data_IF_997151295257
#
_entry.id   IF_997151295257
#
_cell.length_a   1.000
_cell.length_b   1.000
_cell.length_c   1.000
_cell.angle_alpha   90.00
_cell.angle_beta   90.00
_cell.angle_gamma   90.00
#
_symmetry.space_group_name_H-M   'P 1'
#
loop_
_entity.id
_entity.type
_entity.pdbx_description
1 polymer ?
#
# COMPACT_ATOMS: atom_id res chain seq x y z
N UNK A 1 12.98 9.87 24.98
CA UNK A 1 13.11 8.66 26.63
C UNK A 1 13.62 7.39 26.14
N UNK A 2 15.02 7.00 26.70
CA UNK A 2 15.85 6.19 25.74
C UNK A 2 14.95 5.10 25.74
N UNK A 3 15.44 3.85 25.18
CA UNK A 3 14.92 2.64 25.15
C UNK A 3 15.03 1.76 26.35
N UNK A 4 16.21 2.51 27.38
CA UNK A 4 16.20 1.54 28.49
C UNK A 4 15.39 1.71 29.38
N UNK A 5 14.23 2.77 29.52
CA UNK A 5 13.61 3.19 30.06
C UNK A 5 12.13 2.17 30.13
N UNK A 6 11.67 1.95 28.96
CA UNK A 6 10.45 1.47 28.35
C UNK A 6 10.21 -0.08 29.37
N UNK A 7 10.99 -0.92 29.51
CA UNK A 7 10.74 -2.17 30.44
C UNK A 7 10.11 -1.74 31.95
N UNK A 8 10.97 -0.84 32.50
CA UNK A 8 10.94 -0.19 33.68
C UNK A 8 9.41 0.23 33.90
N UNK A 9 9.43 1.35 32.84
CA UNK A 9 8.02 1.80 33.03
C UNK A 9 6.41 0.67 33.07
N UNK A 10 6.85 -0.05 32.04
CA UNK A 10 5.21 -1.22 32.28
C UNK A 10 5.33 -2.00 33.31
N UNK A 11 6.79 -1.89 34.24
CA UNK A 11 7.01 -2.65 35.72
C UNK A 11 6.00 -2.17 36.82
N UNK A 12 6.65 -0.45 36.72
CA UNK A 12 5.95 0.85 37.64
C UNK A 12 4.22 0.32 37.41
N UNK A 13 3.89 0.27 35.92
CA UNK A 13 2.43 0.39 36.05
C UNK A 13 2.01 -0.61 36.12
N UNK A 14 2.40 -1.84 36.01
CA UNK A 14 2.00 -3.46 36.66
C UNK A 14 1.79 -3.03 38.04
N UNK A 15 2.20 -2.60 38.56
CA UNK A 15 2.52 -1.55 40.34
C UNK A 15 1.27 -1.22 40.53
N UNK A 16 0.97 -0.21 39.58
CA UNK A 16 -0.01 0.67 39.95
C UNK A 16 -1.58 -0.51 39.79
N UNK A 17 -1.37 -0.80 38.56
CA UNK A 17 -2.22 -1.78 38.64
C UNK A 17 -2.91 -2.90 40.01
N UNK A 18 -1.64 -3.51 40.28
CA UNK A 18 -2.00 -4.42 42.18
C UNK A 18 -2.04 -3.73 43.06
N UNK A 19 -1.77 -2.47 43.13
CA UNK A 19 -2.09 -1.14 44.29
C UNK A 19 -3.33 -0.78 44.45
N UNK A 20 -3.84 -1.13 43.44
CA UNK A 20 -5.30 -0.67 43.43
C UNK A 20 -6.17 -1.29 44.38
N UNK A 21 -6.89 -0.79 45.35
CA UNK A 21 -7.67 -1.42 46.57
C UNK A 21 -9.05 -2.06 46.35
N UNK A 22 -9.67 -1.06 45.01
CA UNK A 22 -10.99 -1.70 44.51
C UNK A 22 -10.95 -2.95 43.20
N UNK A 23 -11.10 -3.94 43.19
CA UNK A 23 -11.49 -4.74 42.68
C UNK A 23 -11.78 -4.31 40.66
N UNK A 24 -12.78 -3.58 41.10
CA UNK A 24 -13.29 -3.29 39.22
C UNK A 24 -12.29 -2.11 38.77
N UNK A 25 -11.56 -1.31 39.78
CA UNK A 25 -10.50 -0.48 39.50
C UNK A 25 -9.24 -1.24 38.65
N UNK A 26 -8.48 -2.29 39.56
CA UNK A 26 -7.72 -3.00 39.11
C UNK A 26 -8.33 -3.71 37.77
N UNK A 27 -9.31 -4.01 37.90
CA UNK A 27 -9.57 -4.93 36.71
C UNK A 27 -9.63 -3.85 35.22
N UNK A 28 -10.56 -2.65 35.28
CA UNK A 28 -10.30 -1.20 33.83
C UNK A 28 -8.83 -0.95 34.03
N UNK A 29 -7.39 -0.99 34.98
CA UNK A 29 -6.53 -0.47 34.96
C UNK A 29 -5.56 -1.99 34.24
N UNK A 30 -5.71 -2.60 34.63
CA UNK A 30 -5.26 -4.18 34.01
C UNK A 30 -5.42 -4.43 32.31
N UNK A 31 -6.74 -4.21 31.81
CA UNK A 31 -7.72 -3.78 30.67
C UNK A 31 -6.48 -2.79 29.83
N UNK A 32 -6.91 -1.87 30.64
CA UNK A 32 -6.25 -0.46 29.90
C UNK A 32 -4.29 -0.68 29.67
N UNK A 33 -4.10 -0.66 30.82
CA UNK A 33 -2.38 -1.51 30.26
C UNK A 33 -2.31 -2.55 29.07
N UNK A 34 -3.06 -3.45 29.47
CA UNK A 34 -2.93 -4.67 27.76
C UNK A 34 -3.19 -3.98 26.68
N UNK A 35 -4.09 -3.45 26.55
CA UNK A 35 -4.62 -2.59 25.43
C UNK A 35 -3.69 -1.90 24.71
N UNK A 36 -2.90 -0.86 25.49
CA UNK A 36 -1.85 0.07 25.44
C UNK A 36 0.02 -0.51 25.20
N UNK A 37 0.08 -1.56 26.29
CA UNK A 37 1.66 -2.17 26.05
C UNK A 37 1.92 -2.09 24.77
N UNK A 38 1.56 -1.95 23.69
CA UNK A 38 2.69 -2.37 22.25
C UNK A 38 2.73 -0.59 22.17
N UNK A 39 2.14 0.25 22.69
CA UNK A 39 2.54 1.74 22.21
C UNK A 39 3.34 1.89 23.77
N UNK A 40 3.55 1.64 24.23
CA UNK A 40 4.32 2.06 25.74
C UNK A 40 5.81 1.34 25.41
N UNK A 41 5.44 -0.02 24.44
CA UNK A 41 7.06 -0.41 24.23
C UNK A 41 7.79 0.69 23.15
N UNK A 42 6.90 1.09 22.23
CA UNK A 42 7.79 1.84 21.41
C UNK A 42 8.08 3.36 22.00
N UNK A 43 7.08 4.51 22.05
CA UNK A 43 7.26 5.95 22.58
C UNK A 43 5.81 6.17 22.58
N UNK A 44 6.11 6.94 23.99
CA UNK A 44 4.68 7.56 24.29
C UNK A 44 4.69 9.00 23.89
N UNK A 45 4.18 9.41 22.69
CA UNK A 45 3.86 10.47 21.81
C UNK A 45 2.31 10.97 21.39
N UNK A 46 1.71 11.87 21.06
CA UNK A 46 0.40 11.83 20.51
C UNK A 46 0.97 11.53 19.38
N UNK A 47 1.28 11.31 18.09
CA UNK A 47 0.73 10.50 16.92
C UNK A 47 0.46 8.88 17.46
N UNK A 48 1.61 8.29 18.61
CA UNK A 48 1.14 6.83 19.20
C UNK A 48 0.06 6.97 19.76
N UNK A 49 -0.07 7.90 20.63
CA UNK A 49 -1.28 8.00 21.18
C UNK A 49 -3.11 8.16 20.31
N UNK A 50 -2.79 8.54 19.05
CA UNK A 50 -3.40 9.02 18.41
C UNK A 50 -3.60 7.77 17.95
N UNK A 51 -3.06 7.11 17.09
CA UNK A 51 -2.70 5.91 16.52
C UNK A 51 -3.50 4.90 16.98
N UNK A 52 -2.99 4.40 18.85
CA UNK A 52 -3.78 3.73 19.09
C UNK A 52 -5.16 3.72 19.49
N UNK A 53 -5.54 5.27 19.03
CA UNK A 53 -6.90 5.21 19.41
C UNK A 53 -8.10 5.07 18.17
N UNK A 54 -7.06 5.37 17.00
CA UNK A 54 -7.60 5.08 16.14
C UNK A 54 -8.08 3.54 15.58
N UNK A 55 -7.05 2.77 16.10
CA UNK A 55 -7.23 1.75 15.93
C UNK A 55 -8.30 0.65 17.00
N UNK A 56 -8.10 1.07 18.15
CA UNK A 56 -8.98 0.71 18.92
C UNK A 56 -10.38 0.93 18.54
N UNK A 57 -10.72 2.02 17.55
CA UNK A 57 -11.89 3.09 17.02
C UNK A 57 -12.35 1.75 15.74
N UNK A 58 -11.12 1.31 14.81
CA UNK A 58 -11.34 0.03 14.07
C UNK A 58 -11.65 -1.14 14.32
N UNK A 59 -11.07 -1.69 16.00
CA UNK A 59 -11.25 -2.93 16.43
C UNK A 59 -12.54 -2.97 17.26
N UNK A 60 -13.53 -1.31 16.92
CA UNK A 60 -15.07 -1.68 17.22
C UNK A 60 -15.48 -0.75 18.76
N UNK A 61 -13.99 -0.54 19.24
CA UNK A 61 -14.40 0.32 20.67
C UNK A 61 -14.97 1.64 20.46
N UNK A 62 -16.27 1.83 21.42
CA UNK A 62 -16.62 3.51 21.34
C UNK A 62 -15.89 4.61 21.62
N UNK A 63 -15.87 5.69 20.94
CA UNK A 63 -15.19 7.14 21.34
C UNK A 63 -15.09 7.29 23.09
N UNK A 64 -15.74 7.23 23.63
CA UNK A 64 -16.73 7.47 24.88
C UNK A 64 -15.47 6.01 25.93
N UNK A 65 -15.65 5.03 25.39
CA UNK A 65 -14.95 3.60 25.60
C UNK A 65 -12.83 4.16 25.67
N UNK A 66 -12.64 4.26 24.52
CA UNK A 66 -11.02 4.44 24.23
C UNK A 66 -10.95 6.29 25.19
N UNK A 67 -11.42 7.13 25.53
CA UNK A 67 -11.22 8.49 26.20
C UNK A 67 -11.50 7.88 27.92
N UNK A 68 -12.33 7.18 27.92
CA UNK A 68 -12.12 6.36 29.58
C UNK A 68 -10.54 5.38 29.55
N UNK A 69 -9.89 4.86 28.53
CA UNK A 69 -9.26 3.87 28.59
C UNK A 69 -7.79 5.03 28.93
N UNK A 70 -7.83 6.16 28.32
CA UNK A 70 -7.08 7.42 27.81
C UNK A 70 -6.53 7.95 29.86
N UNK A 71 -8.26 7.97 30.21
CA UNK A 71 -8.09 8.79 31.58
C UNK A 71 -7.47 7.81 32.48
N UNK A 72 -7.50 6.54 32.63
CA UNK A 72 -7.12 5.12 33.50
C UNK A 72 -5.68 5.39 33.37
N UNK A 73 -5.07 5.39 32.16
CA UNK A 73 -3.76 5.38 31.71
C UNK A 73 -2.97 6.78 32.40
N UNK A 74 -3.48 7.95 31.92
CA UNK A 74 -3.21 8.97 32.42
C UNK A 74 -2.77 9.33 33.71
N UNK A 75 -4.21 8.62 34.51
CA UNK A 75 -3.42 8.18 35.98
C UNK A 75 -2.74 8.00 36.69
N UNK A 76 -2.80 6.68 35.90
CA UNK A 76 -1.54 5.70 36.09
C UNK A 76 -0.58 6.18 36.52
N UNK A 77 -0.14 7.04 34.75
CA UNK A 77 1.46 7.64 34.99
C UNK A 77 1.60 8.39 35.33
N UNK A 78 0.57 9.36 36.25
CA UNK A 78 1.04 10.11 37.34
C UNK A 78 0.92 9.78 38.55
N UNK A 79 0.31 8.46 39.01
CA UNK A 79 0.86 7.70 40.37
C UNK A 79 2.37 7.54 40.17
N UNK A 80 2.30 7.07 39.21
CA UNK A 80 4.24 6.54 39.12
C UNK A 80 4.90 8.19 38.87
N UNK A 81 4.55 9.12 39.19
CA UNK A 81 5.02 10.29 38.51
C UNK A 81 5.76 10.85 37.25
N UNK A 82 5.12 10.08 36.26
CA UNK A 82 5.77 10.11 35.18
C UNK A 82 4.92 10.87 34.41
N UNK A 83 4.21 12.25 34.67
CA UNK A 83 2.86 12.67 33.68
C UNK A 83 3.00 12.99 32.32
N UNK A 84 2.25 12.73 31.69
CA UNK A 84 2.58 12.99 29.50
C UNK A 84 1.61 13.78 29.21
N UNK A 85 1.49 14.85 29.06
CA UNK A 85 0.47 15.72 28.26
C UNK A 85 -0.46 15.26 27.31
N UNK A 86 0.54 14.10 26.16
CA UNK A 86 0.10 13.70 25.36
C UNK A 86 -1.33 13.22 25.32
N UNK A 87 -1.57 12.56 26.44
CA UNK A 87 -2.52 12.05 26.89
C UNK A 87 -3.69 12.81 26.81
N UNK A 88 -4.04 14.17 27.52
CA UNK A 88 -4.41 14.91 27.76
C UNK A 88 -5.00 15.83 26.21
N UNK A 89 -3.57 15.93 25.83
CA UNK A 89 -3.87 16.60 24.12
C UNK A 89 -4.93 15.56 22.63
N UNK A 90 -4.64 14.42 23.19
CA UNK A 90 -5.25 13.46 22.48
C UNK A 90 -6.81 13.20 22.80
N UNK A 91 -6.98 13.17 24.11
CA UNK A 91 -8.17 13.22 24.62
C UNK A 91 -9.14 14.51 24.66
N UNK A 92 -8.38 15.80 24.50
CA UNK A 92 -9.44 17.19 24.17
C UNK A 92 -9.56 17.27 22.80
N UNK A 93 -8.85 16.23 21.73
CA UNK A 93 -9.48 15.91 20.36
C UNK A 93 -10.15 15.11 19.94
N UNK A 94 -10.45 14.17 21.06
CA UNK A 94 -11.48 12.97 20.85
C UNK A 94 -12.85 13.65 21.45
N UNK A 95 -13.13 14.96 22.28
CA UNK A 95 -14.47 15.59 22.24
C UNK A 95 -15.39 15.85 21.20
N UNK A 96 -14.83 15.84 20.02
CA UNK A 96 -15.48 16.34 18.92
C UNK A 96 -15.45 15.12 18.06
N UNK A 97 -15.40 13.97 18.78
CA UNK A 97 -15.41 12.72 17.25
C UNK A 97 -17.16 11.73 17.61
N UNK A 98 -17.03 10.89 16.92
CA UNK A 98 -18.66 10.73 16.06
C UNK A 98 -18.21 8.82 17.00
N UNK A 99 -19.37 8.12 17.45
CA UNK A 99 -19.10 6.87 17.42
C UNK A 99 -19.04 5.97 15.72
N UNK A 100 -18.04 5.25 15.54
CA UNK A 100 -18.34 3.90 14.25
C UNK A 100 -19.61 3.45 14.02
N UNK A 101 -19.95 3.61 12.92
CA UNK A 101 -20.98 2.43 12.43
C UNK A 101 -19.94 1.20 12.48
N UNK A 102 -21.06 -0.05 12.55
CA UNK A 102 -20.49 -1.69 12.22
C UNK A 102 -20.00 -1.51 11.39
N UNK A 103 -18.59 -2.17 11.65
CA UNK A 103 -17.36 -2.46 10.43
C UNK A 103 -16.94 -3.45 10.79
N UNK A 104 -16.63 -4.68 9.78
CA UNK A 104 -15.93 -5.63 10.18
C UNK A 104 -14.94 -5.73 8.76
N UNK A 105 -14.01 -5.99 9.42
CA UNK A 105 -12.32 -6.43 8.44
C UNK A 105 -12.81 -8.05 7.90
N UNK A 106 -13.00 -8.87 8.58
CA UNK A 106 -13.31 -9.79 7.89
C UNK A 106 -14.69 -10.24 7.11
N UNK A 107 -15.82 -9.39 7.43
CA UNK A 107 -17.31 -9.20 6.64
C UNK A 107 -16.59 -8.84 5.25
N UNK A 108 -16.18 -7.70 5.11
CA UNK A 108 -15.46 -6.63 3.98
C UNK A 108 -14.75 -8.12 3.11
N UNK A 109 -13.30 -8.51 3.81
CA UNK A 109 -12.85 -9.44 2.66
C UNK A 109 -13.60 -10.50 2.31
N UNK A 110 -14.59 -11.33 3.12
CA UNK A 110 -14.80 -12.27 3.03
C UNK A 110 -15.93 -11.62 1.61
N UNK A 111 -16.92 -10.49 1.57
CA UNK A 111 -17.72 -10.33 0.47
C UNK A 111 -17.06 -9.55 -0.71
N UNK A 112 -15.22 -8.71 -0.40
CA UNK A 112 -14.55 -8.38 -1.56
C UNK A 112 -14.27 -9.81 -2.42
N UNK A 113 -13.68 -11.10 -1.92
CA UNK A 113 -13.75 -12.67 -2.38
C UNK A 113 -14.62 -12.73 -2.96
N UNK A 114 -15.87 -13.31 -2.67
CA UNK A 114 -16.86 -13.29 -3.15
C UNK A 114 -17.51 -12.88 -4.70
N UNK A 115 -17.51 -11.48 -4.64
CA UNK A 115 -17.63 -10.77 -5.71
C UNK A 115 -16.58 -10.63 -6.48
N UNK A 116 -15.39 -10.56 -6.51
CA UNK A 116 -14.07 -11.10 -7.26
C UNK A 116 -14.33 -12.35 -7.60
N UNK A 117 -14.51 -13.05 -7.38
CA UNK A 117 -14.63 -14.78 -7.86
C UNK A 117 -15.12 -14.82 -9.40
N UNK A 118 -16.60 -13.79 -9.34
CA UNK A 118 -16.63 -14.20 -11.07
C UNK A 118 -17.32 -12.71 -11.14
N UNK A 119 -16.70 -12.03 -11.69
CA UNK A 119 -16.90 -10.62 -12.11
C UNK A 119 -18.14 -10.59 -13.33
N UNK A 120 -17.74 -11.55 -14.41
CA UNK A 120 -18.52 -11.51 -15.69
C UNK A 120 -20.17 -12.03 -15.06
N UNK A 121 -20.24 -12.91 -14.11
CA UNK A 121 -21.48 -13.28 -13.53
C UNK A 121 -21.90 -12.05 -12.81
N UNK A 122 -21.37 -11.38 -12.34
CA UNK A 122 -22.30 -10.46 -11.04
C UNK A 122 -23.12 -9.39 -11.32
N UNK A 123 -24.04 -8.89 -11.05
CA UNK A 123 -25.26 -8.03 -10.97
C UNK A 123 -23.95 -6.46 -10.85
N UNK A 124 -24.75 -5.43 -11.41
CA UNK A 124 -24.48 -4.03 -12.29
C UNK A 124 -24.23 -4.01 -9.58
N UNK A 125 -25.40 -4.25 -8.88
CA UNK A 125 -24.66 -3.83 -7.79
C UNK A 125 -23.37 -3.91 -7.05
N UNK A 126 -23.21 -5.35 -7.61
CA UNK A 126 -21.44 -6.24 -7.20
C UNK A 126 -20.76 -5.18 -7.73
N UNK A 127 -21.03 -5.13 -9.08
CA UNK A 127 -19.74 -4.21 -9.85
C UNK A 127 -19.69 -2.83 -9.26
N UNK A 128 -20.42 -2.42 -8.65
CA UNK A 128 -20.94 -1.19 -8.11
C UNK A 128 -19.89 -1.12 -6.72
N UNK A 129 -19.86 -1.85 -6.04
CA UNK A 129 -19.79 -1.79 -4.80
C UNK A 129 -18.15 -2.46 -4.80
N UNK A 130 -17.27 -3.51 -6.25
CA UNK A 130 -16.33 -3.28 -5.69
C UNK A 130 -15.84 -2.17 -6.42
N UNK A 131 -16.09 -1.49 -7.12
CA UNK A 131 -15.68 -0.11 -7.63
C UNK A 131 -15.69 0.50 -6.39
N UNK A 132 -16.63 1.16 -6.07
CA UNK A 132 -16.92 2.09 -4.71
C UNK A 132 -15.46 1.65 -3.79
N UNK A 133 -15.38 0.42 -3.45
CA UNK A 133 -14.31 0.11 -2.27
C UNK A 133 -13.30 0.10 -2.50
N UNK A 134 -12.73 -0.95 -3.95
CA UNK A 134 -11.18 -1.23 -4.34
C UNK A 134 -10.59 0.29 -5.19
N UNK A 135 -11.27 1.03 -5.39
CA UNK A 135 -11.30 2.60 -6.00
C UNK A 135 -11.15 4.14 -5.27
N UNK A 136 -10.52 3.67 -3.42
CA UNK A 136 -10.17 4.06 -2.47
C UNK A 136 -11.31 4.65 -1.93
N UNK A 137 -12.49 3.82 -1.71
CA UNK A 137 -13.64 3.92 -0.91
C UNK A 137 -14.77 5.27 -1.40
N UNK A 138 -14.80 5.32 -2.89
CA UNK A 138 -15.51 5.86 -3.53
C UNK A 138 -17.42 6.88 -2.87
N UNK A 139 -17.68 7.72 -2.73
CA UNK A 139 -18.77 7.79 -2.49
C UNK A 139 -19.77 7.88 -3.85
N UNK A 140 -21.05 7.69 -3.56
CA UNK A 140 -21.65 7.52 -4.92
C UNK A 140 -21.64 8.78 -6.01
N UNK A 141 -21.46 9.69 -5.83
CA UNK A 141 -21.03 10.67 -6.47
C UNK A 141 -19.97 10.82 -7.47
N UNK A 142 -18.84 10.49 -6.97
CA UNK A 142 -17.56 9.94 -7.17
C UNK A 142 -17.64 8.62 -8.27
N UNK A 143 -17.86 7.83 -7.78
CA UNK A 143 -18.53 6.46 -8.83
C UNK A 143 -19.51 6.80 -10.33
N UNK A 144 -20.61 7.69 -10.11
CA UNK A 144 -21.41 8.68 -10.95
C UNK A 144 -20.64 9.17 -12.16
N UNK A 145 -19.23 9.88 -11.83
CA UNK A 145 -18.77 10.93 -12.28
C UNK A 145 -17.69 9.98 -13.48
N UNK A 146 -17.17 8.46 -12.77
CA UNK A 146 -15.87 7.95 -13.15
C UNK A 146 -16.54 7.71 -14.78
N UNK A 147 -15.10 7.77 -15.47
CA UNK A 147 -15.18 7.86 -17.14
C UNK A 147 -14.00 6.68 -17.49
N UNK A 148 -14.28 6.28 -18.68
CA UNK A 148 -13.46 5.26 -19.51
C UNK A 148 -11.78 6.49 -19.83
N UNK A 149 -10.99 5.31 -19.19
CA UNK A 149 -9.37 6.64 -19.52
C UNK A 149 -8.87 6.23 -18.30
N UNK A 150 -9.39 6.41 -16.78
CA UNK A 150 -8.50 5.71 -15.74
C UNK A 150 -7.46 4.52 -16.01
N UNK A 151 -6.47 4.36 -15.45
CA UNK A 151 -5.83 3.04 -15.60
C UNK A 151 -6.49 2.65 -14.11
N UNK A 152 -7.42 1.36 -14.34
CA UNK A 152 -7.70 0.47 -13.37
C UNK A 152 -6.98 -0.77 -13.51
N UNK A 153 -5.86 -0.63 -14.07
CA UNK A 153 -5.37 -2.28 -15.04
C UNK A 153 -4.60 -2.84 -13.16
N UNK A 154 -4.08 -1.94 -12.85
CA UNK A 154 -3.40 -2.11 -11.58
C UNK A 154 -4.20 -3.32 -10.63
N UNK A 155 -5.38 -3.21 -10.76
CA UNK A 155 -6.57 -3.92 -9.77
C UNK A 155 -7.54 -4.78 -10.47
N UNK A 156 -6.74 -6.11 -10.88
CA UNK A 156 -8.00 -7.02 -11.42
C UNK A 156 -9.15 -7.21 -11.46
N UNK A 157 -10.03 -7.09 -10.32
CA UNK A 157 -11.35 -6.92 -10.63
C UNK A 157 -11.95 -5.43 -10.79
N UNK A 158 -11.17 -4.71 -10.83
CA UNK A 158 -11.80 -3.30 -11.12
C UNK A 158 -11.14 -3.44 -13.15
N UNK A 159 -9.88 -3.69 -13.22
CA UNK A 159 -10.14 -4.21 -14.69
C UNK A 159 -10.79 -5.24 -15.78
N UNK A 160 -11.40 -5.86 -14.96
CA UNK A 160 -12.87 -7.08 -15.57
C UNK A 160 -13.57 -5.80 -15.49
N UNK A 161 -13.97 -5.51 -14.23
CA UNK A 161 -15.19 -4.52 -14.62
C UNK A 161 -15.26 -3.47 -15.41
N UNK A 162 -14.34 -2.98 -15.85
CA UNK A 162 -13.56 -1.65 -17.18
C UNK A 162 -13.58 -2.65 -18.28
N UNK A 163 -13.37 -3.69 -18.72
CA UNK A 163 -13.54 -4.27 -19.69
C UNK A 163 -15.34 -4.91 -19.94
N UNK A 164 -15.87 -5.21 -19.01
CA UNK A 164 -17.56 -5.84 -19.09
C UNK A 164 -18.04 -4.36 -19.50
N UNK A 165 -18.14 -3.37 -19.21
CA UNK A 165 -18.53 -1.98 -19.51
C UNK A 165 -18.55 -1.17 -20.44
N UNK A 166 -17.76 -1.44 -20.92
CA UNK A 166 -16.53 -0.94 -22.33
C UNK A 166 -17.46 -0.99 -23.77
N UNK A 167 -17.80 0.31 -23.67
CA UNK A 167 -19.04 0.41 -24.83
C UNK A 167 -18.34 1.49 -25.56
N UNK A 168 -18.50 1.16 -26.83
CA UNK A 168 -18.33 2.16 -28.08
C UNK A 168 -18.66 3.49 -27.70
N UNK A 169 -18.20 4.70 -27.46
CA UNK A 169 -18.71 6.15 -27.68
C UNK A 169 -19.42 6.31 -26.53
N UNK A 170 -18.91 5.49 -25.17
CA UNK A 170 -19.60 5.83 -23.79
C UNK A 170 -18.70 6.34 -23.32
N UNK A 171 -18.92 7.79 -22.63
CA UNK A 171 -18.20 8.73 -21.79
C UNK A 171 -17.93 8.20 -20.27
N UNK A 172 -18.76 7.73 -19.48
CA UNK A 172 -19.23 7.11 -18.39
C UNK A 172 -19.00 5.90 -17.85
N UNK A 173 -18.55 4.82 -17.14
CA UNK A 173 -17.74 3.84 -17.41
C UNK A 173 -19.14 3.37 -16.91
N UNK A 174 -20.08 3.03 -15.67
CA UNK A 174 -21.50 2.89 -15.46
C UNK A 174 -22.82 3.45 -15.92
N UNK A 175 -23.30 2.61 -16.46
CA UNK A 175 -24.93 3.19 -17.10
C UNK A 175 -26.30 3.57 -16.14
N UNK A 176 -25.78 4.38 -15.52
CA UNK A 176 -26.63 4.75 -14.34
C UNK A 176 -26.50 6.80 -14.21
N UNK A 177 -27.68 6.92 -14.37
CA UNK A 177 -28.09 8.39 -14.31
C UNK A 177 -28.06 8.96 -12.74
N UNK A 178 -28.04 8.07 -11.51
CA UNK A 178 -28.01 8.50 -10.61
C UNK A 178 -27.48 8.01 -9.30
N UNK A 179 -26.68 8.63 -8.64
CA UNK A 179 -26.61 8.92 -7.08
C UNK A 179 -26.53 8.29 -5.96
N UNK A 180 -28.25 8.30 -5.90
CA UNK A 180 -29.04 7.88 -5.09
C UNK A 180 -28.95 6.60 -5.38
N UNK A 181 -29.47 5.93 -6.78
CA UNK A 181 -29.42 4.21 -7.32
C UNK A 181 -28.37 3.76 -7.05
N UNK A 182 -26.85 4.43 -7.47
CA UNK A 182 -25.90 3.73 -6.79
C UNK A 182 -25.69 3.42 -5.03
N UNK A 183 -26.16 4.74 -4.49
CA UNK A 183 -25.95 4.25 -2.61
C UNK A 183 -27.24 3.43 -2.59
N UNK A 184 -28.43 2.93 -3.10
CA UNK A 184 -29.22 1.99 -2.46
C UNK A 184 -28.76 0.75 -3.21
N UNK A 185 -28.54 0.39 -4.37
CA UNK A 185 -27.81 -0.44 -5.29
C UNK A 185 -26.04 -1.55 -4.11
N UNK A 186 -25.45 -0.28 -3.49
CA UNK A 186 -24.01 -0.96 -2.93
C UNK A 186 -24.89 -0.76 -1.33
N UNK A 187 -25.28 -0.48 -0.70
CA UNK A 187 -25.45 -0.88 0.66
C UNK A 187 -26.68 -2.05 0.52
N UNK A 188 -27.82 -2.17 -0.20
CA UNK A 188 -27.95 -3.61 -0.77
C UNK A 188 -27.33 -4.94 -0.70
N UNK A 189 -26.09 -4.62 -1.29
CA UNK A 189 -25.28 -5.11 -1.46
C UNK A 189 -24.14 -4.98 0.20
N UNK A 190 -23.50 -4.13 0.73
CA UNK A 190 -22.96 -4.12 2.09
C UNK A 190 -23.94 -4.78 3.11
N UNK A 191 -25.30 -4.87 3.55
CA UNK A 191 -26.29 -5.05 4.05
C UNK A 191 -26.62 -6.87 4.24
N UNK A 192 -26.24 -7.31 2.85
CA UNK A 192 -26.32 -8.84 2.77
C UNK A 192 -24.52 -9.56 3.67
N UNK A 193 -23.64 -8.69 3.83
CA UNK A 193 -22.87 -9.02 4.36
C UNK A 193 -22.48 -8.59 5.94
N UNK A 194 -24.19 -7.52 6.80
CA UNK A 194 -23.70 -6.76 7.70
C UNK A 194 -22.87 -6.31 7.89
N UNK A 195 -22.74 -5.44 7.21
CA UNK A 195 -21.52 -3.87 6.91
C UNK A 195 -22.63 -2.66 6.64
N UNK A 196 -22.31 -1.90 7.66
CA UNK A 196 -23.67 -0.84 8.07
C UNK A 196 -22.87 0.79 7.49
N UNK A 197 -21.22 0.79 7.38
CA UNK A 197 -20.90 1.59 7.20
C UNK A 197 -20.55 2.00 5.88
N UNK A 198 -20.08 2.85 5.40
CA UNK A 198 -19.94 3.81 3.98
C UNK A 198 -18.65 3.14 3.38
N UNK A 199 -18.35 3.55 2.18
CA UNK A 199 -17.78 2.78 0.99
C UNK A 199 -16.02 2.96 1.57
N UNK A 200 -16.63 4.65 2.04
CA UNK A 200 -14.94 5.33 2.13
C UNK A 200 -14.46 4.62 4.29
N UNK A 201 -15.15 4.70 4.57
CA UNK A 201 -15.16 3.69 6.10
C UNK A 201 -14.11 2.21 5.97
N UNK A 202 -15.17 2.10 4.98
CA UNK A 202 -14.46 0.27 4.68
C UNK A 202 -13.56 0.36 4.39
N UNK A 203 -12.98 1.28 3.45
CA UNK A 203 -11.45 1.08 2.53
C UNK A 203 -10.63 1.54 3.29
N UNK A 204 -11.11 2.49 4.61
CA UNK A 204 -9.86 3.41 5.16
C UNK A 204 -9.90 2.28 6.47
N UNK A 205 -11.20 1.42 6.60
CA UNK A 205 -10.45 0.32 7.58
C UNK A 205 -9.77 -0.32 7.26
N UNK A 206 -10.29 -1.31 5.43
CA UNK A 206 -8.85 -2.15 5.24
C UNK A 206 -7.47 -1.52 4.73
N UNK A 207 -7.30 -0.66 4.58
CA UNK A 207 -5.97 0.66 4.60
C UNK A 207 -5.38 0.13 5.75
N UNK A 208 -6.10 0.78 7.21
CA UNK A 208 -5.76 0.45 8.49
C UNK A 208 -4.82 -0.77 8.77
N UNK A 209 -6.10 -2.04 8.34
CA UNK A 209 -5.21 -3.28 8.44
C UNK A 209 -4.44 -3.87 7.52
N UNK A 210 -4.10 -3.50 6.30
CA UNK A 210 -3.00 -2.90 5.34
C UNK A 210 -1.80 -1.92 6.31
N UNK A 211 -1.80 -1.80 7.19
CA UNK A 211 -0.61 -0.97 7.83
C UNK A 211 -0.28 0.56 6.79
N UNK A 212 -1.94 0.67 6.21
CA UNK A 212 -0.88 2.14 5.72
C UNK A 212 -1.22 3.46 6.83
N UNK A 213 -0.43 4.18 6.42
CA UNK A 213 -0.08 5.39 7.72
C UNK A 213 -1.68 6.24 7.28
N UNK A 214 -2.00 6.75 8.36
CA UNK A 214 -3.23 7.75 8.90
C UNK A 214 -3.10 8.74 7.54
N UNK A 215 -2.23 9.46 7.47
CA UNK A 215 -1.96 10.72 6.76
C UNK A 215 -1.80 9.99 5.48
N UNK A 216 -1.49 8.77 4.81
CA UNK A 216 -1.62 8.12 3.30
C UNK A 216 -2.88 8.31 3.42
N UNK A 217 -3.93 7.75 3.96
CA UNK A 217 -5.41 6.77 4.03
C UNK A 217 -6.12 8.69 3.79
N UNK A 218 -5.78 9.72 4.48
CA UNK A 218 -6.04 10.82 4.27
C UNK A 218 -6.17 11.47 3.18
N UNK A 219 -4.90 11.40 2.30
CA UNK A 219 -4.80 12.03 1.25
C UNK A 219 -5.55 11.41 0.14
N UNK A 220 -5.44 9.96 0.10
CA UNK A 220 -6.46 8.78 -0.70
C UNK A 220 -7.70 9.16 -0.73
N UNK A 221 -8.46 9.85 0.41
CA UNK A 221 -9.79 10.16 0.54
C UNK A 221 -10.19 11.63 0.35
N UNK A 222 -8.96 12.48 0.44
CA UNK A 222 -9.20 14.06 0.61
C UNK A 222 -10.07 14.30 2.03
N UNK A 223 -10.80 13.53 2.86
CA UNK A 223 -12.07 13.51 3.83
C UNK A 223 -11.79 12.65 5.13
N UNK A 224 -12.52 12.88 5.75
CA UNK A 224 -12.40 12.31 7.31
C UNK A 224 -13.73 11.39 7.33
N UNK A 225 -13.58 9.62 6.91
CA UNK A 225 -14.71 9.40 6.76
C UNK A 225 -15.28 9.05 8.04
N UNK A 226 -16.78 9.28 8.14
CA UNK A 226 -17.55 9.11 9.27
C UNK A 226 -17.67 8.19 9.81
N UNK A 227 -17.10 6.75 9.42
CA UNK A 227 -17.33 5.58 10.18
C UNK A 227 -15.63 5.15 10.93
N UNK A 228 -14.64 5.92 10.49
CA UNK A 228 -13.61 6.43 11.53
C UNK A 228 -13.02 7.86 11.76
N UNK A 229 -14.06 8.57 12.47
CA UNK A 229 -13.97 9.89 12.64
C UNK A 229 -12.61 10.16 13.38
N UNK A 230 -11.64 9.28 14.03
CA UNK A 230 -10.15 9.43 14.62
C UNK A 230 -9.55 9.87 13.56
N UNK A 231 -9.73 9.47 12.34
CA UNK A 231 -8.62 9.83 11.52
C UNK A 231 -8.53 11.88 10.87
N UNK A 232 -9.27 11.87 11.67
CA UNK A 232 -9.68 13.38 12.22
C UNK A 232 -8.46 14.17 12.74
N UNK A 233 -7.48 13.20 13.48
CA UNK A 233 -6.30 13.30 14.87
C UNK A 233 -5.07 13.60 14.02
N UNK A 234 -4.82 13.36 12.59
CA UNK A 234 -4.16 13.21 11.60
C UNK A 234 -4.00 14.40 10.52
N UNK A 235 -3.01 14.73 9.19
CA UNK A 235 -2.58 16.05 8.46
C UNK A 235 -2.81 14.99 7.31
N UNK A 236 -3.41 15.33 6.05
CA UNK A 236 -3.04 14.63 5.15
C UNK A 236 -1.73 14.86 4.65
N UNK A 237 -1.39 13.62 4.35
CA UNK A 237 0.28 13.37 3.57
C UNK A 237 -0.17 13.93 1.89
N UNK A 238 0.75 14.57 1.74
CA UNK A 238 1.30 15.38 0.10
C UNK A 238 1.68 13.88 -0.67
N UNK A 239 0.63 13.62 -1.80
CA UNK A 239 0.69 12.25 -2.11
C UNK A 239 0.56 12.29 -4.00
N UNK A 240 1.76 11.91 -4.28
CA UNK A 240 1.99 11.85 -6.07
C UNK A 240 0.29 10.86 -6.59
N UNK A 241 0.02 10.90 -7.95
CA UNK A 241 -0.57 9.51 -8.61
C UNK A 241 0.10 8.56 -8.59
N UNK A 242 1.51 8.22 -8.72
CA UNK A 242 1.87 6.84 -8.29
C UNK A 242 2.19 6.42 -7.02
N UNK A 243 2.14 7.58 -6.11
CA UNK A 243 2.09 6.84 -4.22
C UNK A 243 0.42 6.78 -4.22
N UNK A 244 0.04 7.52 -4.61
CA UNK A 244 -2.23 6.90 -4.34
C UNK A 244 -2.34 5.63 -5.16
N UNK A 245 -1.54 5.41 -6.55
CA UNK A 245 -1.90 4.06 -7.14
C UNK A 245 -1.07 3.08 -6.40
N UNK A 246 -0.01 2.58 -5.73
CA UNK A 246 0.37 2.02 -4.69
C UNK A 246 -0.24 2.12 -3.82
N UNK A 247 -0.79 3.02 -3.25
CA UNK A 247 -1.90 2.61 -1.42
C UNK A 247 -3.11 2.14 -2.08
N UNK A 248 -3.57 2.35 -3.19
CA UNK A 248 -4.87 1.74 -3.63
C UNK A 248 -4.79 -0.11 -3.77
N UNK A 249 -2.82 -0.18 -4.24
CA UNK A 249 -3.28 -1.60 -5.07
C UNK A 249 -2.71 -2.31 -3.40
N UNK A 250 -2.12 -1.80 -2.77
CA UNK A 250 -1.54 -2.03 -1.27
C UNK A 250 -3.17 -2.69 0.08
N UNK A 251 -3.68 -2.17 -0.78
CA UNK A 251 -5.69 -2.28 0.16
C UNK A 251 -6.28 -2.70 -1.06
N UNK A 252 -6.49 -3.38 -1.91
CA UNK A 252 -6.98 -3.90 -2.89
C UNK A 252 -6.00 -5.45 -2.31
N UNK A 253 -5.25 -5.67 -2.53
CA UNK A 253 -4.63 -6.83 -2.28
C UNK A 253 -4.68 -7.25 -0.53
N UNK A 254 -5.08 -6.48 0.25
CA UNK A 254 -5.40 -6.88 1.79
C UNK A 254 -6.62 -7.66 1.88
N UNK A 255 -7.90 -7.33 0.56
CA UNK A 255 -8.38 -7.37 0.67
C UNK A 255 -9.06 -8.97 -0.38
N UNK A 256 -8.28 -8.94 -0.71
CA UNK A 256 -8.03 -9.97 -1.74
C UNK A 256 -7.54 -11.29 -1.17
N UNK A 257 -8.19 -12.30 -1.32
CA UNK A 257 -7.89 -13.43 -0.33
C UNK A 257 -6.61 -14.74 -1.13
N UNK A 258 -6.05 -14.24 -2.88
CA UNK A 258 -5.32 -14.53 -3.12
C UNK A 258 -4.59 -13.62 -4.29
N UNK A 259 -4.07 -12.41 -3.44
CA UNK A 259 -3.83 -11.05 -4.22
C UNK A 259 -2.31 -11.48 -5.18
N UNK A 260 -2.21 -10.87 -6.46
CA UNK A 260 -1.42 -10.73 -7.17
C UNK A 260 0.14 -10.70 -6.26
N UNK A 261 1.19 -11.92 -6.05
CA UNK A 261 2.29 -11.12 -5.45
C UNK A 261 3.64 -11.34 -6.34
N UNK A 262 4.51 -10.36 -5.42
CA UNK A 262 5.57 -10.43 -6.59
C UNK A 262 7.28 -12.21 -5.52
N UNK A 263 7.03 -12.89 -6.89
CA UNK A 263 8.39 -13.74 -6.44
C UNK A 263 9.60 -13.79 -7.41
N UNK A 264 10.47 -14.93 -6.91
CA UNK A 264 11.72 -14.36 -7.55
C UNK A 264 11.77 -16.61 -8.04
N UNK A 265 12.32 -16.75 -9.37
CA UNK A 265 12.86 -17.80 -9.58
C UNK A 265 14.26 -17.70 -9.86
N UNK A 266 14.59 -18.95 -9.73
CA UNK A 266 15.97 -19.54 -10.46
C UNK A 266 15.95 -20.29 -11.63
N UNK A 267 16.38 -20.06 -12.54
CA UNK A 267 16.61 -20.64 -13.83
C UNK A 267 17.91 -21.68 -13.67
N UNK A 268 17.71 -23.08 -13.97
CA UNK A 268 18.51 -23.91 -13.82
C UNK A 268 19.64 -23.59 -14.98
N UNK A 269 20.77 -24.52 -15.30
CA UNK A 269 21.64 -24.23 -15.53
C UNK A 269 21.50 -24.59 -17.12
N UNK A 270 22.25 -23.48 -18.05
CA UNK A 270 21.65 -23.48 -19.75
C UNK A 270 20.39 -23.02 -20.48
N UNK A 271 19.44 -22.74 -19.07
CA UNK A 271 18.24 -22.00 -19.75
C UNK A 271 18.45 -21.05 -19.86
N UNK A 272 17.39 -20.41 -20.83
CA UNK A 272 17.54 -18.95 -20.91
C UNK A 272 16.34 -17.93 -20.52
N UNK A 273 15.78 -16.72 -20.11
CA UNK A 273 15.12 -15.90 -19.96
C UNK A 273 13.83 -16.24 -21.10
N UNK A 274 14.13 -16.04 -22.03
CA UNK A 274 13.15 -16.10 -23.11
C UNK A 274 12.67 -17.57 -23.08
N UNK A 275 13.15 -18.32 -23.50
CA UNK A 275 12.25 -19.80 -22.70
C UNK A 275 11.58 -19.95 -21.77
N UNK A 276 11.67 -19.18 -20.95
CA UNK A 276 10.78 -19.42 -19.80
C UNK A 276 9.72 -18.55 -19.77
N UNK A 277 10.20 -17.24 -19.93
CA UNK A 277 8.80 -16.08 -21.00
C UNK A 277 7.74 -16.96 -21.48
N UNK A 278 8.02 -17.46 -22.71
CA UNK A 278 7.45 -18.50 -23.60
C UNK A 278 6.72 -19.84 -22.72
N UNK A 279 7.29 -20.43 -22.05
CA UNK A 279 6.72 -21.52 -21.66
C UNK A 279 5.95 -21.34 -20.40
N UNK A 280 6.24 -20.31 -19.66
CA UNK A 280 5.38 -19.88 -18.88
C UNK A 280 4.30 -18.97 -18.99
N UNK A 281 3.69 -18.71 -20.11
CA UNK A 281 2.14 -18.48 -20.17
C UNK A 281 2.05 -16.90 -19.95
N UNK A 282 3.02 -16.33 -19.19
CA UNK A 282 3.01 -15.04 -18.71
C UNK A 282 2.64 -14.10 -19.37
N UNK A 283 1.81 -13.17 -19.16
CA UNK A 283 1.93 -11.42 -20.07
C UNK A 283 3.77 -11.04 -19.72
N UNK A 284 3.95 -10.27 -20.32
CA UNK A 284 5.55 -9.37 -20.16
C UNK A 284 5.18 -8.53 -19.03
N UNK A 285 4.07 -7.92 -18.60
CA UNK A 285 4.18 -7.18 -17.30
C UNK A 285 4.44 -7.75 -16.19
N UNK A 286 3.98 -8.80 -16.26
CA UNK A 286 4.19 -10.17 -15.09
C UNK A 286 5.16 -10.74 -14.91
N UNK A 287 6.21 -10.53 -15.77
CA UNK A 287 7.63 -10.90 -15.84
C UNK A 287 8.96 -9.70 -15.79
N UNK A 288 9.57 -9.65 -14.91
CA UNK A 288 10.66 -8.71 -14.77
C UNK A 288 12.37 -9.18 -14.72
N UNK A 289 12.86 -8.89 -15.96
CA UNK A 289 14.32 -9.38 -15.82
C UNK A 289 15.04 -8.57 -16.72
N UNK A 290 15.35 -7.32 -15.97
CA UNK A 290 16.46 -6.19 -16.27
C UNK A 290 17.60 -6.59 -16.56
N UNK A 291 18.05 -6.18 -17.33
CA UNK A 291 19.32 -6.07 -18.36
C UNK A 291 19.63 -4.87 -18.71
N UNK A 292 20.90 -4.66 -18.96
CA UNK A 292 21.99 -4.02 -19.48
C UNK A 292 23.09 -4.50 -20.36
N UNK A 293 23.02 -3.23 -21.22
CA UNK A 293 24.00 -3.42 -22.27
C UNK A 293 25.38 -3.13 -22.20
N UNK A 294 26.38 -4.12 -22.23
CA UNK A 294 28.08 -4.28 -22.20
C UNK A 294 28.52 -4.51 -23.32
N UNK A 295 28.86 -3.40 -23.30
CA UNK A 295 30.14 -3.25 -24.35
C UNK A 295 31.47 -3.75 -24.03
N UNK A 296 32.13 -4.72 -25.04
CA UNK A 296 33.29 -5.70 -24.60
C UNK A 296 34.05 -5.46 -25.87
N UNK A 297 35.33 -5.01 -25.77
CA UNK A 297 36.78 -4.98 -26.82
C UNK A 297 37.07 -6.24 -26.58
N UNK A 298 36.84 -6.79 -28.12
CA UNK A 298 37.34 -8.53 -28.13
C UNK A 298 38.40 -8.49 -29.66
N UNK A 299 39.59 -7.68 -29.07
CA UNK A 299 40.52 -7.98 -30.08
C UNK A 299 40.33 -6.19 -30.73
N UNK A 300 40.17 -6.19 -32.10
CA UNK A 300 40.18 -5.08 -32.81
C UNK A 300 37.97 -4.59 -32.60
N UNK A 301 37.54 -5.65 -32.60
CA UNK A 301 36.01 -5.44 -32.87
C UNK A 301 35.30 -5.22 -31.32
N UNK A 302 34.50 -4.00 -31.07
CA UNK A 302 33.61 -3.84 -30.25
C UNK A 302 32.04 -4.25 -30.41
N UNK A 303 32.49 -5.69 -29.04
CA UNK A 303 31.00 -6.29 -29.22
C UNK A 303 30.02 -5.90 -28.19
N UNK A 304 28.90 -5.16 -28.48
CA UNK A 304 27.90 -4.83 -27.85
C UNK A 304 27.05 -6.33 -27.35
N UNK A 305 26.73 -6.43 -26.01
CA UNK A 305 26.06 -7.53 -25.39
C UNK A 305 24.93 -7.10 -24.17
N UNK A 306 23.84 -7.62 -24.13
CA UNK A 306 22.94 -7.52 -23.14
C UNK A 306 22.95 -8.50 -22.38
N UNK A 307 23.55 -8.07 -20.63
CA UNK A 307 23.58 -8.89 -19.99
C UNK A 307 22.74 -8.41 -18.75
N UNK A 308 21.70 -9.46 -17.80
CA UNK A 308 21.13 -9.18 -16.92
C UNK A 308 21.75 -8.44 -15.49
N UNK A 309 21.03 -7.90 -14.67
CA UNK A 309 21.98 -7.44 -13.64
C UNK A 309 21.58 -8.53 -12.51
N UNK A 310 20.97 -9.49 -12.32
CA UNK A 310 21.07 -10.83 -11.78
C UNK A 310 20.61 -12.04 -12.82
N UNK A 311 21.91 -12.65 -13.26
CA UNK A 311 22.07 -13.38 -14.13
C UNK A 311 21.39 -14.65 -13.35
N UNK A 312 20.14 -15.25 -14.28
CA UNK A 312 19.49 -16.43 -14.02
C UNK A 312 18.50 -16.65 -12.50
N UNK A 313 17.94 -15.57 -12.06
CA UNK A 313 17.17 -14.53 -11.26
C UNK A 313 16.08 -13.75 -11.80
N UNK A 314 14.68 -14.47 -12.65
CA UNK A 314 13.84 -13.95 -12.60
C UNK A 314 12.68 -13.50 -11.90
N UNK A 315 11.90 -12.42 -12.09
CA UNK A 315 11.12 -12.29 -11.01
C UNK A 315 9.65 -12.16 -11.84
N UNK A 316 8.44 -12.85 -11.14
CA UNK A 316 7.57 -12.82 -11.55
C UNK A 316 6.17 -12.16 -10.61
N UNK A 317 4.83 -11.55 -11.66
CA UNK A 317 3.83 -11.27 -10.20
C UNK A 317 2.84 -12.66 -10.72
N UNK A 318 2.46 -12.98 -9.91
CA UNK A 318 1.49 -14.29 -9.76
C UNK A 318 0.55 -14.31 -8.50
N UNK A 319 -0.48 -15.32 -8.73
CA UNK A 319 -1.62 -15.13 -7.08
C UNK A 319 -0.97 -16.93 -6.48
N UNK A 320 -0.39 -16.61 -5.79
CA UNK A 320 -0.30 -17.92 -4.32
C UNK A 320 -0.61 -19.17 -5.05
N UNK A 321 -2.12 -19.27 -4.89
CA UNK A 321 -2.49 -20.25 -5.73
C UNK A 321 -1.96 -21.18 -7.50
N UNK A 322 -1.56 -20.22 -8.19
CA UNK A 322 -0.85 -20.49 -9.20
C UNK A 322 0.30 -20.42 -9.40
N UNK A 323 1.46 -20.38 -8.39
CA UNK A 323 2.73 -20.62 -8.58
C UNK A 323 3.01 -21.99 -8.49
N UNK A 324 2.27 -23.07 -7.53
CA UNK A 324 2.37 -24.01 -7.60
C UNK A 324 1.70 -24.79 -9.35
N UNK A 325 0.73 -24.44 -9.50
CA UNK A 325 0.43 -25.07 -11.00
C UNK A 325 1.49 -24.79 -12.23
N UNK A 326 2.28 -23.59 -12.32
CA UNK A 326 2.98 -22.91 -12.76
C UNK A 326 4.66 -23.65 -12.94
N UNK A 327 5.05 -24.39 -11.51
CA UNK A 327 6.36 -24.90 -11.10
C UNK A 327 5.85 -26.74 -12.04
N UNK A 328 4.62 -26.84 -11.93
CA UNK A 328 5.10 -28.46 -12.47
C UNK A 328 4.98 -28.56 -13.78
N UNK A 329 4.31 -27.20 -14.70
CA UNK A 329 5.15 -26.72 -15.98
C UNK A 329 6.17 -26.84 -16.18
N UNK A 330 6.89 -25.89 -15.60
CA UNK A 330 8.25 -25.24 -15.82
C UNK A 330 9.42 -25.77 -14.83
N UNK A 331 9.01 -26.33 -13.54
CA UNK A 331 9.93 -27.13 -13.16
C UNK A 331 10.84 -27.56 -13.53
N UNK A 332 11.13 -28.07 -14.44
CA UNK A 332 12.75 -29.02 -15.09
C UNK A 332 13.56 -27.81 -15.24
N UNK A 333 12.74 -26.60 -15.66
CA UNK A 333 14.16 -25.43 -16.06
C UNK A 333 13.90 -24.13 -14.95
N UNK A 334 13.22 -24.24 -14.08
CA UNK A 334 13.34 -23.22 -13.36
C UNK A 334 12.39 -23.73 -11.92
N UNK A 335 13.28 -23.12 -10.56
CA UNK A 335 12.34 -23.45 -9.52
C UNK A 335 12.18 -21.51 -8.98
N UNK A 336 11.31 -21.98 -8.01
CA UNK A 336 10.58 -20.54 -6.96
C UNK A 336 11.36 -20.74 -5.89
N UNK A 337 11.64 -19.37 -5.31
CA UNK A 337 12.34 -19.37 -3.72
C UNK A 337 11.28 -19.24 -2.72
N UNK A 338 11.91 -19.93 -1.65
CA UNK A 338 11.15 -20.00 -0.20
C UNK A 338 11.76 -19.50 0.57
N UNK A 339 10.47 -19.21 1.64
CA UNK A 339 10.93 -18.46 2.80
C UNK A 339 12.03 -19.20 3.56
N UNK A 340 11.98 -20.88 3.47
CA UNK A 340 13.02 -21.80 3.92
C UNK A 340 13.50 -22.70 3.29
N UNK A 341 14.29 -23.39 3.11
CA UNK A 341 15.06 -24.60 2.38
C UNK A 341 13.71 -25.87 2.37
N UNK A 342 12.83 -25.42 3.16
CA UNK A 342 11.78 -27.02 3.59
C UNK A 342 11.22 -26.62 1.84
N UNK A 343 10.49 -27.81 1.60
CA UNK A 343 9.87 -28.26 0.17
C UNK A 343 8.42 -27.84 1.14
N UNK A 344 8.16 -27.78 2.37
CA UNK A 344 6.83 -27.44 2.48
C UNK A 344 6.88 -25.96 3.15
N UNK A 345 8.04 -24.85 3.35
CA UNK A 345 7.42 -23.63 3.07
C UNK A 345 7.12 -22.82 2.47
N UNK A 346 5.94 -21.99 2.40
CA UNK A 346 5.62 -20.80 1.70
C UNK A 346 6.73 -20.81 0.90
N UNK A 347 6.55 -20.14 -0.50
CA UNK A 347 6.95 -19.37 -1.34
C UNK A 347 7.71 -18.09 -0.88
N UNK A 348 8.48 -17.63 -1.38
CA UNK A 348 9.30 -16.18 -0.77
C UNK A 348 8.51 -15.70 -1.62
N UNK A 349 7.56 -14.24 -0.81
CA UNK A 349 7.05 -12.71 -1.29
C UNK A 349 8.18 -12.40 -1.44
N UNK A 350 8.29 -11.16 -2.44
CA UNK A 350 8.56 -10.29 -2.67
C UNK A 350 7.70 -8.88 -2.31
N UNK A 351 7.57 -8.28 -1.55
CA UNK A 351 6.82 -6.54 -0.98
C UNK A 351 6.98 -5.91 -2.48
N UNK A 352 5.93 -4.74 -2.67
CA UNK A 352 5.63 -4.05 -3.15
C UNK A 352 7.12 -2.64 -2.85
N UNK A 353 7.20 -2.66 -2.19
CA UNK A 353 8.02 -1.50 -1.29
C UNK A 353 9.50 -2.10 -1.95
N UNK A 354 9.99 -3.23 -1.56
CA UNK A 354 11.32 -4.24 -2.03
C UNK A 354 11.81 -4.44 -3.46
N UNK A 355 10.06 -4.24 -3.86
CA UNK A 355 10.31 -4.56 -5.65
C UNK A 355 10.87 -3.16 -6.67
N UNK A 356 10.16 -1.96 -6.00
CA UNK A 356 10.29 -0.64 -6.12
C UNK A 356 11.87 -0.38 -5.83
N UNK A 357 12.06 -0.90 -4.78
CA UNK A 357 13.40 -0.55 -4.46
C UNK A 357 14.53 -1.11 -4.85
N UNK A 358 14.16 -2.43 -5.41
CA UNK A 358 14.80 -2.98 -6.84
C UNK A 358 15.04 -2.31 -7.87
N UNK A 359 13.74 -2.03 -8.45
CA UNK A 359 13.81 -1.60 -9.84
C UNK A 359 14.71 -0.09 -9.57
N UNK A 360 14.20 0.85 -8.72
CA UNK A 360 15.21 2.66 -8.50
C UNK A 360 16.25 1.76 -8.73
N UNK A 361 16.80 0.65 -7.44
CA UNK A 361 18.05 0.85 -7.28
C UNK A 361 18.65 0.51 -9.44
N UNK A 362 18.05 -0.26 -9.99
CA UNK A 362 18.65 -1.19 -11.21
C UNK A 362 18.87 -0.01 -12.34
N UNK A 363 17.12 1.00 -12.07
CA UNK A 363 16.95 2.10 -12.79
C UNK A 363 16.38 1.83 -14.15
N UNK A 364 15.56 0.54 -13.85
CA UNK A 364 15.10 -0.11 -14.87
C UNK A 364 13.13 -0.42 -14.73
N UNK A 365 12.53 0.60 -14.63
CA UNK A 365 11.34 0.03 -14.36
C UNK A 365 10.53 -0.83 -15.14
N UNK A 366 10.07 -1.66 -14.77
CA UNK A 366 8.53 -2.67 -15.31
C UNK A 366 7.01 -2.12 -15.79
N UNK A 367 6.82 -0.72 -15.09
CA UNK A 367 5.50 0.15 -15.24
C UNK A 367 6.20 1.58 -15.92
N UNK A 368 6.05 1.93 -16.91
CA UNK A 368 6.67 3.22 -17.50
C UNK A 368 4.89 4.29 -18.12
N UNK A 369 3.88 3.91 -17.83
CA UNK A 369 2.14 3.91 -17.50
C UNK A 369 2.23 5.07 -17.17
N UNK A 370 2.54 5.71 -16.27
CA UNK A 370 2.48 6.68 -15.32
C UNK A 370 3.16 7.93 -15.95
N UNK A 371 2.79 9.15 -16.70
CA UNK A 371 3.46 9.78 -17.83
C UNK A 371 4.66 10.27 -16.43
N UNK A 372 5.82 10.60 -16.52
CA UNK A 372 6.49 11.51 -15.61
C UNK A 372 6.14 12.84 -15.83
N UNK A 373 6.60 13.71 -14.73
CA UNK A 373 6.21 14.88 -14.55
C UNK A 373 6.41 16.05 -15.53
N UNK A 374 5.86 16.88 -16.55
CA UNK A 374 6.17 17.64 -17.21
C UNK A 374 7.04 18.62 -16.74
N UNK A 375 8.13 18.42 -17.41
CA UNK A 375 10.12 18.88 -17.19
C UNK A 375 10.13 19.51 -18.23
N UNK A 376 11.20 20.23 -17.56
CA UNK A 376 11.96 21.38 -19.51
C UNK A 376 12.98 21.53 -18.91
N UNK A 377 14.14 21.98 -19.80
CA UNK A 377 15.16 22.05 -20.04
C UNK A 377 15.27 23.43 -19.60
N UNK A 378 16.25 23.60 -18.15
CA UNK A 378 16.84 24.29 -17.15
C UNK A 378 16.03 24.39 -15.67
N UNK A 379 15.19 23.28 -15.60
CA UNK A 379 14.68 22.80 -15.00
C UNK A 379 15.94 22.10 -13.92
N UNK A 380 15.78 22.34 -12.13
CA UNK A 380 16.60 21.05 -11.57
C UNK A 380 15.54 20.17 -11.16
N UNK A 381 16.54 18.98 -10.97
CA UNK A 381 15.78 17.89 -10.61
C UNK A 381 16.76 16.84 -9.77
N UNK A 382 15.86 16.14 -9.27
CA UNK A 382 16.79 15.10 -8.33
C UNK A 382 16.22 13.61 -9.25
N UNK A 383 17.52 13.13 -9.32
CA UNK A 383 17.96 11.61 -9.52
C UNK A 383 17.23 10.74 -8.29
N UNK A 384 15.96 9.56 -8.77
CA UNK A 384 16.12 9.02 -7.67
C UNK A 384 15.74 7.45 -8.03
N UNK A 385 16.64 7.28 -9.17
CA UNK A 385 16.86 5.84 -9.52
C UNK A 385 18.50 5.84 -10.46
N UNK A 386 18.90 4.09 -10.22
CA UNK A 386 20.36 3.61 -10.97
C UNK A 386 21.71 4.88 -10.35
N UNK A 387 22.48 4.59 -11.26
CA UNK A 387 23.71 4.46 -10.79
C UNK A 387 24.16 6.04 -10.36
N UNK A 388 23.07 7.10 -10.64
CA UNK A 388 23.01 8.32 -9.90
C UNK A 388 22.19 8.79 -8.72
N UNK A 389 21.75 7.53 -8.54
CA UNK A 389 20.65 8.24 -7.36
C UNK A 389 21.02 9.34 -6.46
N UNK A 390 20.15 10.33 -5.94
CA UNK A 390 20.22 11.13 -4.50
C UNK A 390 21.02 12.48 -5.31
N UNK A 391 21.66 12.61 -6.31
CA UNK A 391 22.36 13.62 -6.74
C UNK A 391 20.95 14.55 -7.34
N UNK A 392 21.48 15.53 -7.54
CA UNK A 392 20.50 16.67 -8.26
C UNK A 392 21.47 17.31 -9.77
N UNK A 393 20.61 17.34 -10.29
CA UNK A 393 21.22 17.96 -12.02
C UNK A 393 19.77 18.63 -12.48
N UNK A 394 20.52 19.26 -13.62
CA UNK A 394 19.93 20.33 -14.45
C UNK A 394 19.88 19.97 -15.90
N UNK A 395 18.45 19.63 -16.40
CA UNK A 395 18.32 19.27 -17.57
C UNK A 395 18.24 20.15 -18.90
N UNK A 396 19.65 19.74 -19.79
CA UNK A 396 19.83 20.60 -20.81
C UNK A 396 18.95 20.18 -22.23
N UNK A 397 18.07 19.16 -22.20
CA UNK A 397 17.75 18.50 -23.45
C UNK A 397 16.52 17.36 -23.11
N UNK A 398 15.54 17.49 -23.74
CA UNK A 398 14.37 16.66 -23.29
C UNK A 398 14.20 15.90 -24.95
N UNK A 399 13.99 14.63 -24.93
CA UNK A 399 14.00 13.19 -25.84
C UNK A 399 12.69 12.71 -25.31
N UNK A 400 12.21 12.07 -26.45
CA UNK A 400 11.07 10.95 -25.70
C UNK A 400 11.69 9.96 -25.30
N UNK A 401 11.42 9.43 -23.64
CA UNK A 401 11.49 8.65 -22.98
C UNK A 401 13.56 8.99 -22.12
N UNK A 402 14.28 9.79 -22.99
CA UNK A 402 15.58 10.27 -22.39
C UNK A 402 15.29 11.58 -21.85
N UNK A 403 16.00 11.85 -21.21
CA UNK A 403 16.54 13.40 -20.79
C UNK A 403 17.94 13.53 -20.35
N UNK A 404 18.73 14.32 -21.26
CA UNK A 404 19.91 14.45 -20.74
C UNK A 404 20.07 15.28 -19.86
N UNK A 405 21.02 15.12 -18.63
CA UNK A 405 21.16 16.02 -17.86
C UNK A 405 22.57 16.97 -17.65
N UNK A 406 22.82 17.52 -16.66
CA UNK A 406 24.03 18.06 -16.21
C UNK A 406 24.31 17.99 -14.76
N UNK A 407 25.07 17.25 -14.72
CA UNK A 407 25.71 17.52 -12.88
C UNK A 407 26.61 18.20 -12.23
N UNK A 408 26.37 18.50 -11.68
CA UNK A 408 27.38 19.56 -10.93
C UNK A 408 28.46 18.94 -10.44
N UNK A 409 29.78 18.81 -10.74
CA UNK A 409 30.72 17.54 -10.04
C UNK A 409 31.33 18.57 -8.75
N UNK A 410 31.81 18.33 -7.57
CA UNK A 410 32.47 18.87 -6.52
C UNK A 410 33.92 19.48 -6.96
N UNK A 411 34.22 19.14 -8.24
CA UNK A 411 35.48 19.58 -8.83
C UNK A 411 35.73 20.26 -9.88
N UNK A 412 34.47 21.04 -10.02
CA UNK A 412 34.28 21.47 -11.51
C UNK A 412 34.37 20.85 -12.45
N UNK A 413 34.18 19.87 -12.58
CA UNK A 413 33.87 19.44 -13.92
C UNK A 413 32.77 18.67 -14.77
N UNK A 414 31.70 19.12 -15.37
CA UNK A 414 30.27 18.93 -15.36
C UNK A 414 30.28 17.37 -16.23
N UNK A 415 29.35 16.65 -15.81
CA UNK A 415 29.23 15.40 -16.33
C UNK A 415 27.61 15.47 -16.86
N UNK A 416 27.75 14.51 -18.29
CA UNK A 416 26.73 14.89 -18.99
C UNK A 416 26.27 13.15 -19.02
N UNK A 417 24.68 13.09 -18.65
CA UNK A 417 24.21 11.57 -18.42
C UNK A 417 23.13 11.54 -19.27
N UNK A 418 22.07 10.29 -19.71
CA UNK A 418 21.18 10.33 -20.61
C UNK A 418 20.75 9.79 -19.57
N UNK A 419 19.38 10.05 -18.92
CA UNK A 419 18.53 8.59 -18.20
C UNK A 419 16.44 9.17 -18.35
N UNK A 420 16.46 7.75 -17.75
CA UNK A 420 14.82 7.91 -17.97
C UNK A 420 13.85 9.07 -17.37
N UNK A 421 13.27 10.00 -17.94
CA UNK A 421 12.93 11.10 -17.35
C UNK A 421 11.59 10.34 -15.85
N UNK A 422 11.52 8.77 -15.59
CA UNK A 422 10.80 8.46 -14.79
C UNK A 422 11.89 8.37 -13.63
N UNK A 423 12.71 8.41 -14.15
CA UNK A 423 13.98 8.24 -12.51
C UNK A 423 14.20 9.94 -12.39
N UNK A 424 13.93 10.51 -12.25
CA UNK A 424 13.79 11.80 -12.19
C UNK A 424 12.66 12.29 -11.08
N UNK A 425 12.80 13.49 -10.26
CA UNK A 425 12.05 13.82 -9.45
C UNK A 425 12.32 15.64 -9.49
N UNK A 426 11.31 16.44 -9.87
CA UNK A 426 11.70 18.27 -9.50
C UNK A 426 11.77 18.52 -8.10
N UNK A 427 12.44 19.43 -8.19
CA UNK A 427 12.79 20.32 -6.92
C UNK A 427 12.22 20.97 -6.56
#
# INVERSE_FOLDING_TARGET
>A
MQALELPLLVDRLTESVDSARVESTRRARRQALNLIAPVISEEISDRGLALWALNMQADGYSVSTIAFYLKVISAMMTEIGEPNEAFLQVRRKLSGAADSSAMSFDALKKMISELSSDVEGNTLGADLTLMAILWGGLRPKEVLSLEFGESYDSIAPLQSINEKYKRPRARKLFPIASAREIAMRIRGILRRYGLEAESDSLWALAALKAEVAPEEILSVLGHVPAGLSLLGLFDAAETDATERLSTLEIVADSLADNPFRWYAMQLRRGEDYETIAELSGLEAQNLYYPSREVTRRVGRRLTVSTRPFLPGVVFFRMRPSDVAPLFRKIGSRAWVYRQTASAQSPYAVISPAEMMAFQLAVGVLIDRTAAPAEMHPGDTVEIIGGDFRGLCATIQSTAPNVYRLLLPALNGIPWQIDTSPHLLRPL
#
